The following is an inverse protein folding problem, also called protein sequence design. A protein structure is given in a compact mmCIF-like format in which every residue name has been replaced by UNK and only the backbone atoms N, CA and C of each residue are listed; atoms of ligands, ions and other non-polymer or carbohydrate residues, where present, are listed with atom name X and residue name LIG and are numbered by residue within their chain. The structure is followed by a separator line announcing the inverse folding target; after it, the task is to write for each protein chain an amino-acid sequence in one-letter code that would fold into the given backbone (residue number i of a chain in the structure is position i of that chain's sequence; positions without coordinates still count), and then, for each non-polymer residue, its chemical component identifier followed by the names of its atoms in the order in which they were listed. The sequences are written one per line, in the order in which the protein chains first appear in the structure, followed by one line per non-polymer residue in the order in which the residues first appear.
data_IF_425554085784
#
_entry.id   IF_425554085784
#
_cell.length_a   1.000
_cell.length_b   1.000
_cell.length_c   1.000
_cell.angle_alpha   90.00
_cell.angle_beta   90.00
_cell.angle_gamma   90.00
#
_symmetry.space_group_name_H-M   'P 1'
#
loop_
_entity.id
_entity.type
_entity.pdbx_description
1 polymer ?
#
# COMPACT_ATOMS: atom_id res chain seq x y z
N UNK A 1 -11.00 3.15 -0.04
CA UNK A 1 -10.66 2.20 -0.69
C UNK A 1 -10.01 1.38 0.38
N UNK A 2 -9.94 0.05 -0.06
CA UNK A 2 -9.39 -1.14 0.56
C UNK A 2 -8.01 -1.44 -0.24
N UNK A 3 -6.53 -1.13 0.28
CA UNK A 3 -5.11 -1.86 0.08
C UNK A 3 -5.00 -3.00 0.59
N UNK A 4 -4.76 -4.31 0.02
CA UNK A 4 -4.13 -5.27 0.46
C UNK A 4 -2.98 -5.44 -0.29
N UNK A 5 -1.78 -5.56 0.83
CA UNK A 5 -0.45 -6.04 0.80
C UNK A 5 -0.44 -7.20 0.06
N UNK A 6 -0.04 -7.72 -0.88
CA UNK A 6 -0.15 -8.78 -2.05
C UNK A 6 1.65 -9.27 -1.91
N UNK A 7 2.24 -8.45 -2.26
CA UNK A 7 4.07 -8.88 -2.07
C UNK A 7 4.71 -8.68 -0.58
N UNK A 8 5.60 -9.12 -0.77
CA UNK A 8 6.39 -8.78 0.44
C UNK A 8 7.04 -7.64 0.10
N UNK A 9 7.58 -6.79 1.49
CA UNK A 9 8.49 -5.80 1.06
C UNK A 9 10.07 -6.20 1.21
N UNK A 10 10.09 -7.29 1.45
CA UNK A 10 11.80 -7.41 1.04
C UNK A 10 12.76 -7.23 0.03
N UNK A 11 13.41 -6.41 0.87
CA UNK A 11 13.91 -6.29 -1.11
C UNK A 11 13.41 -5.05 -1.63
N UNK A 12 12.25 -4.29 -0.93
CA UNK A 12 11.69 -3.14 -1.75
C UNK A 12 12.72 -1.92 -1.48
N UNK A 13 12.73 -0.84 -1.94
CA UNK A 13 13.15 0.11 -1.57
C UNK A 13 12.98 1.38 -0.43
N UNK A 14 13.62 1.63 0.41
CA UNK A 14 13.09 2.40 1.80
C UNK A 14 11.90 2.91 1.44
N UNK A 15 11.68 3.66 0.64
CA UNK A 15 11.09 4.84 -0.07
C UNK A 15 9.69 4.03 0.50
N UNK A 16 9.37 3.14 -0.70
CA UNK A 16 8.40 2.01 -0.52
C UNK A 16 8.06 1.11 0.48
N UNK A 17 8.73 1.21 1.38
CA UNK A 17 8.93 0.22 2.69
C UNK A 17 8.01 1.68 3.57
N UNK A 18 8.25 2.57 3.38
CA UNK A 18 7.97 3.65 4.49
C UNK A 18 6.58 4.15 3.73
N UNK A 19 6.44 4.31 2.39
CA UNK A 19 5.18 4.60 1.52
C UNK A 19 3.82 3.60 2.30
N UNK A 20 4.57 2.38 2.50
CA UNK A 20 3.29 1.06 2.66
C UNK A 20 3.21 0.95 4.36
N UNK A 21 4.09 1.29 4.49
CA UNK A 21 3.54 1.72 6.52
C UNK A 21 3.14 2.54 6.79
N UNK A 22 3.21 3.60 6.55
CA UNK A 22 2.45 4.83 6.13
C UNK A 22 0.87 4.69 5.93
N UNK A 23 0.47 3.73 4.79
CA UNK A 23 -0.67 3.27 4.43
C UNK A 23 -1.50 2.02 5.35
N UNK A 24 0.01 1.71 6.62
CA UNK A 24 -0.95 0.80 7.93
C UNK A 24 -0.19 -0.59 7.01
N UNK A 25 0.46 -0.81 5.96
CA UNK A 25 0.75 -2.48 5.14
C UNK A 25 2.08 -2.71 5.73
N UNK A 26 2.09 -3.77 6.58
CA UNK A 26 3.45 -3.75 7.83
C UNK A 26 4.27 -5.55 6.55
N UNK A 27 2.91 -6.28 6.21
CA UNK A 27 3.38 -7.74 5.83
C UNK A 27 2.37 -8.09 5.14
N UNK A 28 2.63 -9.42 4.28
CA UNK A 28 1.80 -9.50 3.05
C UNK A 28 0.48 -9.96 3.90
N UNK A 29 -0.47 -9.98 3.23
CA UNK A 29 -1.69 -10.23 3.58
C UNK A 29 -2.90 -9.10 4.60
N UNK A 30 -1.74 -7.80 4.93
CA UNK A 30 -2.80 -6.89 5.39
C UNK A 30 -3.66 -6.05 4.84
N UNK A 31 -5.01 -5.82 5.57
CA UNK A 31 -5.67 -5.03 4.54
C UNK A 31 -5.87 -3.88 5.06
N UNK A 32 -6.28 -2.72 4.66
CA UNK A 32 -6.68 -1.67 5.06
C UNK A 32 -7.51 -0.93 4.03
N UNK A 33 -8.33 0.24 5.29
CA UNK A 33 -9.11 1.02 5.17
C UNK A 33 -8.75 2.09 4.43
N UNK A 34 -8.58 3.28 3.31
CA UNK A 34 -8.23 4.71 3.87
C UNK A 34 -8.89 5.30 2.63
N UNK A 35 -9.20 6.57 3.01
CA UNK A 35 -9.85 7.68 2.14
C UNK A 35 -9.41 7.51 0.82
N UNK A 36 -10.47 7.58 -0.25
CA UNK A 36 -9.72 7.69 -1.65
C UNK A 36 -9.62 9.47 -1.80
N UNK A 37 -8.20 9.59 -1.52
CA UNK A 37 -8.22 10.94 -1.61
C UNK A 37 -6.78 11.38 -2.58
N UNK A 38 -6.30 12.09 -3.21
CA UNK A 38 -5.16 12.58 -3.49
C UNK A 38 -3.98 11.81 -2.75
N UNK A 39 -3.69 12.56 -1.49
CA UNK A 39 -2.76 11.97 -0.72
C UNK A 39 -2.39 10.26 -1.03
N UNK A 40 -3.80 9.46 -0.88
CA UNK A 40 -3.64 8.21 -0.74
C UNK A 40 -3.16 7.46 -1.98
N UNK A 41 -4.01 8.27 -3.09
CA UNK A 41 -3.56 7.75 -4.43
C UNK A 41 -2.21 8.00 -4.73
N UNK A 42 -1.40 9.20 -4.47
CA UNK A 42 0.06 9.62 -4.53
C UNK A 42 0.87 8.46 -3.97
N UNK A 43 0.43 7.80 -2.69
CA UNK A 43 0.81 7.01 -1.67
C UNK A 43 0.86 5.65 -2.33
N UNK A 44 -0.48 4.92 -3.48
CA UNK A 44 -0.63 3.96 -4.02
C UNK A 44 -0.47 4.01 -5.17
N UNK A 45 0.33 4.95 -5.84
CA UNK A 45 0.79 4.84 -7.31
C UNK A 45 2.56 4.59 -7.05
N UNK A 46 3.31 4.48 -5.79
CA UNK A 46 4.31 4.19 -6.02
C UNK A 46 4.54 3.24 -5.27
N UNK A 47 3.61 2.01 -5.19
CA UNK A 47 3.57 0.77 -4.83
C UNK A 47 2.58 -0.04 -4.88
N UNK A 48 1.72 0.25 -6.14
CA UNK A 48 0.52 -0.12 -7.37
C UNK A 48 0.98 -1.86 -7.79
N UNK A 49 2.73 -1.90 -7.51
CA UNK A 49 2.94 -3.36 -7.73
C UNK A 49 3.21 -3.93 -6.78
N UNK A 50 3.06 -3.87 -5.77
CA UNK A 50 2.87 -4.77 -4.27
C UNK A 50 1.68 -4.62 -3.67
N UNK A 51 0.64 -4.08 -4.32
CA UNK A 51 -0.70 -3.88 -3.79
C UNK A 51 -1.53 -4.32 -4.32
N UNK A 52 -2.97 -4.57 -4.31
CA UNK A 52 -4.25 -4.67 -4.84
C UNK A 52 -5.18 -3.69 -4.15
N UNK A 53 -5.43 -3.11 -5.03
CA UNK A 53 -6.65 -2.16 -4.61
C UNK A 53 -8.15 -2.50 -4.91
N UNK A 54 -8.62 -2.05 -3.75
CA UNK A 54 -10.28 -2.46 -4.27
C UNK A 54 -11.38 -1.80 -3.48
N UNK A 55 -12.00 -1.28 -4.79
CA UNK A 55 -13.32 0.05 -4.31
C UNK A 55 -14.25 -0.95 -3.50
N UNK A 56 -14.68 -0.93 -2.25
CA UNK A 56 -15.54 -1.88 -1.81
C UNK A 56 -16.95 -0.83 -1.41
#
# INVERSE_FOLDING_TARGET
MQIKLVKSLIGCKKDQIATAESLGLKKIGDVVTQPDNAATQGKVAKIIHLIEVTNA
#
